data_IF_699129230513
#
_entry.id   IF_699129230513
#
_cell.length_a   1.000
_cell.length_b   1.000
_cell.length_c   1.000
_cell.angle_alpha   90.00
_cell.angle_beta   90.00
_cell.angle_gamma   90.00
#
_symmetry.space_group_name_H-M   'P 1'
#
loop_
_entity.id
_entity.type
_entity.pdbx_description
1 polymer ?
#
# COMPACT_ATOMS: atom_id res chain seq x y z
N UNK A 1 39.43 38.36 -34.05
CA UNK A 1 38.76 37.11 -34.32
C UNK A 1 40.34 36.14 -33.45
N UNK A 2 40.07 35.61 -32.53
CA UNK A 2 40.94 34.36 -31.98
C UNK A 2 41.03 33.29 -33.08
N UNK A 3 42.17 32.88 -33.57
CA UNK A 3 42.31 31.78 -34.14
C UNK A 3 42.18 30.52 -32.99
N UNK A 4 40.95 29.48 -33.83
CA UNK A 4 40.47 28.59 -33.28
C UNK A 4 41.99 27.09 -32.88
N UNK A 5 41.96 27.17 -31.67
CA UNK A 5 43.22 25.97 -31.20
C UNK A 5 43.15 24.73 -31.91
N UNK A 6 43.85 24.66 -32.40
CA UNK A 6 44.56 23.03 -33.14
C UNK A 6 44.40 21.86 -32.54
N UNK A 7 43.27 20.92 -32.55
CA UNK A 7 42.93 19.90 -31.63
C UNK A 7 43.95 18.66 -32.30
N UNK A 8 44.77 18.69 -33.10
CA UNK A 8 45.75 18.20 -33.97
C UNK A 8 45.92 16.54 -33.48
N UNK A 9 46.29 15.80 -32.55
CA UNK A 9 46.14 14.62 -32.29
C UNK A 9 44.72 13.61 -32.04
N UNK A 10 43.78 14.33 -31.48
CA UNK A 10 42.59 13.48 -31.05
C UNK A 10 41.99 13.76 -33.02
N UNK A 11 41.62 14.82 -33.32
CA UNK A 11 40.82 15.39 -34.75
C UNK A 11 41.60 14.17 -36.20
N UNK A 12 43.19 13.82 -36.22
CA UNK A 12 43.41 13.20 -36.96
C UNK A 12 43.32 11.41 -37.17
N UNK A 13 43.07 11.50 -35.62
CA UNK A 13 43.27 9.90 -35.34
C UNK A 13 41.13 9.92 -35.88
N UNK A 14 40.58 10.38 -35.42
CA UNK A 14 39.27 9.97 -36.02
C UNK A 14 38.75 10.23 -37.56
N UNK A 15 39.53 11.34 -38.35
CA UNK A 15 39.28 11.48 -39.44
C UNK A 15 40.49 10.27 -40.25
N UNK A 16 41.07 9.71 -39.23
CA UNK A 16 41.48 8.56 -40.10
C UNK A 16 40.80 7.11 -40.31
N UNK A 17 40.08 7.05 -38.88
CA UNK A 17 39.20 6.07 -38.26
C UNK A 17 37.67 6.11 -39.46
N UNK A 18 37.55 7.43 -39.68
CA UNK A 18 36.14 7.31 -40.64
C UNK A 18 36.39 7.84 -42.00
N UNK A 19 37.87 8.17 -42.26
CA UNK A 19 37.84 9.05 -43.38
C UNK A 19 37.45 7.67 -44.48
N UNK A 20 36.94 6.93 -44.99
CA UNK A 20 37.06 5.96 -45.82
C UNK A 20 35.33 5.52 -45.93
N UNK A 21 34.62 6.30 -44.80
CA UNK A 21 33.12 5.98 -44.68
C UNK A 21 32.08 7.06 -45.31
N UNK A 22 31.29 7.18 -46.03
CA UNK A 22 29.98 8.03 -46.46
C UNK A 22 29.65 8.96 -45.27
N UNK A 23 29.05 9.54 -45.20
CA UNK A 23 28.27 10.00 -44.58
C UNK A 23 27.36 9.43 -43.46
N UNK A 24 26.32 9.24 -44.23
CA UNK A 24 25.33 8.25 -43.96
C UNK A 24 25.81 7.01 -42.67
N UNK A 25 27.39 6.61 -43.27
CA UNK A 25 27.80 5.78 -42.51
C UNK A 25 27.97 5.87 -41.25
N UNK A 26 29.11 7.56 -41.13
CA UNK A 26 29.61 7.96 -39.92
C UNK A 26 28.51 8.02 -39.30
N UNK A 27 27.09 8.46 -39.22
CA UNK A 27 25.91 9.29 -38.25
C UNK A 27 25.36 7.54 -38.02
N UNK A 28 25.10 6.25 -39.21
CA UNK A 28 24.66 5.27 -38.16
C UNK A 28 25.19 4.62 -37.03
N UNK A 29 27.13 4.36 -37.57
CA UNK A 29 28.04 4.10 -36.27
C UNK A 29 27.70 4.92 -35.49
N UNK A 30 27.83 6.27 -35.35
CA UNK A 30 27.77 7.16 -34.01
C UNK A 30 26.39 6.68 -32.83
N UNK A 31 24.79 6.82 -34.47
CA UNK A 31 24.02 6.54 -33.58
C UNK A 31 23.72 5.53 -33.02
N UNK A 32 23.96 4.11 -33.64
CA UNK A 32 23.84 2.72 -33.23
C UNK A 32 25.05 2.74 -32.06
N UNK A 33 26.18 3.24 -31.72
CA UNK A 33 27.06 3.18 -30.64
C UNK A 33 26.59 3.73 -29.28
N UNK A 34 25.98 5.37 -29.54
CA UNK A 34 25.62 5.91 -28.83
C UNK A 34 24.05 5.54 -27.89
N UNK A 35 23.13 4.77 -28.68
CA UNK A 35 21.77 4.19 -28.61
C UNK A 35 22.65 2.96 -27.73
N UNK A 36 23.33 1.68 -28.52
CA UNK A 36 24.21 0.88 -27.72
C UNK A 36 24.81 1.17 -26.30
N UNK A 37 25.41 1.98 -25.96
CA UNK A 37 25.96 1.95 -24.83
C UNK A 37 24.74 2.82 -24.36
N UNK A 38 23.65 3.19 -24.28
CA UNK A 38 23.17 4.14 -23.65
C UNK A 38 21.57 2.65 -23.11
N UNK A 39 21.84 1.93 -23.81
CA UNK A 39 20.87 0.62 -23.83
C UNK A 39 21.61 -0.18 -23.10
N UNK A 40 23.02 -0.35 -22.90
CA UNK A 40 23.91 -0.79 -22.14
C UNK A 40 23.57 -0.79 -20.65
N UNK A 41 23.89 1.02 -21.01
CA UNK A 41 24.74 0.83 -19.78
C UNK A 41 22.92 1.20 -18.68
N UNK A 42 21.86 1.69 -19.45
CA UNK A 42 20.34 1.61 -18.66
C UNK A 42 20.33 -0.25 -18.33
N UNK A 43 20.41 -1.10 -19.00
CA UNK A 43 20.52 -2.64 -18.70
C UNK A 43 21.30 -2.80 -17.46
N UNK A 44 22.26 -2.58 -17.69
CA UNK A 44 23.58 -2.76 -16.61
C UNK A 44 22.73 -1.89 -15.08
N UNK A 45 22.39 -0.53 -15.04
CA UNK A 45 21.83 -0.08 -13.16
C UNK A 45 20.39 -0.25 -13.67
N UNK A 46 20.04 -1.57 -13.50
CA UNK A 46 18.42 -1.75 -13.01
C UNK A 46 18.58 -1.57 -11.59
N UNK A 47 17.60 -1.74 -11.21
CA UNK A 47 17.16 -1.77 -9.56
C UNK A 47 17.36 -2.82 -9.28
N UNK A 48 17.22 -4.29 -9.68
CA UNK A 48 17.50 -5.46 -9.52
C UNK A 48 18.62 -6.08 -10.11
N UNK A 49 20.25 -6.05 -9.10
CA UNK A 49 21.40 -7.03 -9.67
C UNK A 49 21.08 -8.14 -10.44
N UNK A 50 22.24 -8.21 -11.94
CA UNK A 50 21.90 -8.97 -12.78
C UNK A 50 21.63 -10.42 -12.32
N UNK A 51 22.32 -11.14 -11.24
CA UNK A 51 22.27 -12.20 -10.46
C UNK A 51 20.66 -12.54 -9.62
N UNK A 52 19.86 -11.51 -9.53
CA UNK A 52 18.58 -11.78 -9.07
C UNK A 52 17.75 -11.85 -10.69
N UNK A 53 17.86 -10.91 -11.88
CA UNK A 53 17.57 -11.25 -13.15
C UNK A 53 17.67 -12.62 -13.65
N UNK A 54 18.94 -12.36 -13.66
CA UNK A 54 19.16 -14.12 -14.19
C UNK A 54 18.05 -15.37 -13.50
N UNK A 55 18.27 -14.93 -12.12
CA UNK A 55 17.46 -15.81 -10.93
C UNK A 55 16.09 -15.97 -11.26
N UNK A 56 15.75 -14.74 -11.54
CA UNK A 56 14.12 -14.29 -11.66
C UNK A 56 14.02 -15.11 -13.70
N UNK A 57 14.69 -14.76 -14.15
CA UNK A 57 14.49 -15.33 -15.78
C UNK A 57 14.93 -16.85 -16.03
N UNK A 58 15.65 -17.66 -15.05
CA UNK A 58 15.76 -18.53 -14.68
C UNK A 58 14.47 -19.72 -14.16
N UNK A 59 14.17 -18.83 -13.34
CA UNK A 59 12.97 -19.21 -12.47
C UNK A 59 11.68 -19.47 -13.21
N UNK A 60 11.42 -18.28 -14.45
CA UNK A 60 10.17 -17.90 -15.68
C UNK A 60 10.38 -19.25 -16.82
N UNK A 61 11.71 -19.45 -16.84
CA UNK A 61 12.32 -20.36 -17.61
C UNK A 61 11.52 -22.06 -17.30
N UNK A 62 12.34 -22.38 -16.18
CA UNK A 62 11.92 -23.38 -14.95
C UNK A 62 10.26 -23.57 -15.31
N UNK A 63 9.17 -22.23 -14.91
CA UNK A 63 7.92 -22.53 -14.29
C UNK A 63 7.26 -22.64 -15.84
N UNK A 64 7.73 -22.31 -17.22
CA UNK A 64 7.57 -23.01 -18.58
C UNK A 64 7.40 -24.47 -18.90
N UNK A 65 8.10 -25.34 -18.01
CA UNK A 65 9.12 -26.71 -18.18
C UNK A 65 7.28 -27.93 -17.62
N UNK A 66 7.09 -28.39 -18.90
CA UNK A 66 5.56 -29.13 -18.49
C UNK A 66 5.42 -29.91 -17.13
N UNK A 67 6.61 -29.85 -16.56
CA UNK A 67 6.62 -30.87 -15.23
C UNK A 67 6.12 -30.03 -14.39
N UNK A 68 7.03 -28.90 -14.34
CA UNK A 68 6.56 -27.74 -12.99
C UNK A 68 5.42 -26.73 -13.52
N UNK A 69 4.95 -26.55 -14.40
CA UNK A 69 3.76 -26.02 -14.78
C UNK A 69 2.56 -27.01 -14.79
N UNK A 70 2.55 -28.08 -15.00
CA UNK A 70 1.39 -29.41 -14.23
C UNK A 70 1.11 -29.19 -12.79
N UNK A 71 2.59 -28.86 -11.92
CA UNK A 71 2.90 -28.92 -10.38
C UNK A 71 2.09 -26.93 -10.10
N UNK A 72 2.28 -26.42 -10.62
CA UNK A 72 1.74 -24.95 -10.36
C UNK A 72 -0.02 -24.82 -10.74
N UNK A 73 -0.72 -26.19 -11.92
CA UNK A 73 -1.58 -25.55 -12.07
C UNK A 73 -2.15 -26.96 -11.11
N UNK A 74 -1.42 -28.14 -10.51
CA UNK A 74 -1.89 -28.74 -9.61
C UNK A 74 -2.43 -28.05 -8.24
N UNK A 75 -1.23 -27.71 -7.88
CA UNK A 75 -1.65 -26.94 -6.55
C UNK A 75 -3.05 -25.37 -6.92
N UNK A 76 -2.59 -24.97 -7.93
CA UNK A 76 -4.08 -23.48 -8.15
C UNK A 76 -5.23 -24.21 -8.50
N UNK A 77 -5.02 -25.48 -9.08
CA UNK A 77 -6.44 -26.57 -8.96
C UNK A 77 -7.25 -27.13 -7.85
N UNK A 78 -6.28 -27.82 -7.03
CA UNK A 78 -6.43 -27.94 -5.38
C UNK A 78 -7.05 -26.77 -4.61
N UNK A 79 -6.23 -25.56 -4.68
CA UNK A 79 -6.51 -24.41 -3.85
C UNK A 79 -8.27 -23.69 -4.43
N UNK A 80 -8.22 -23.38 -5.75
CA UNK A 80 -9.31 -23.90 -6.27
C UNK A 80 -10.36 -24.69 -6.21
N UNK A 81 -10.62 -25.94 -6.15
CA UNK A 81 -11.33 -27.40 -5.48
C UNK A 81 -11.25 -26.89 -4.56
N UNK A 82 -10.55 -26.56 -2.90
CA UNK A 82 -10.77 -26.58 -2.06
C UNK A 82 -11.48 -25.42 -1.26
N UNK A 83 -11.61 -24.03 -2.25
CA UNK A 83 -12.42 -22.85 -1.75
C UNK A 83 -13.90 -23.30 -2.77
N UNK A 84 -14.17 -23.76 -3.55
CA UNK A 84 -15.37 -24.26 -4.42
C UNK A 84 -16.10 -25.12 -3.49
N UNK A 85 -15.18 -26.25 -2.94
CA UNK A 85 -15.61 -27.14 -2.01
C UNK A 85 -16.37 -26.58 -0.56
N UNK A 86 -15.69 -25.97 -0.08
CA UNK A 86 -15.72 -25.02 1.36
C UNK A 86 -17.54 -24.09 0.95
N UNK A 87 -17.12 -23.29 -0.28
CA UNK A 87 -18.17 -22.93 -0.77
C UNK A 87 -19.71 -23.71 -0.80
N UNK A 88 -19.45 -24.56 -1.65
CA UNK A 88 -20.22 -25.16 -1.70
C UNK A 88 -20.94 -26.51 -0.93
N UNK A 89 -20.08 -26.73 -0.17
CA UNK A 89 -20.51 -26.85 1.45
C UNK A 89 -21.53 -26.47 2.15
N UNK A 90 -21.12 -25.28 2.30
CA UNK A 90 -21.72 -24.15 2.97
C UNK A 90 -23.10 -23.67 2.50
N UNK A 91 -23.09 -23.51 1.10
CA UNK A 91 -24.54 -23.84 0.00
C UNK A 91 -24.97 -24.73 0.06
N UNK A 92 -24.95 -25.97 -0.20
CA UNK A 92 -25.69 -26.85 -0.39
C UNK A 92 -26.99 -26.66 -0.05
N UNK A 93 -27.80 -26.37 0.67
CA UNK A 93 -29.02 -25.85 0.70
C UNK A 93 -29.63 -24.46 0.01
N UNK A 94 -29.01 -24.10 -0.66
CA UNK A 94 -29.03 -22.86 -1.44
C UNK A 94 -29.70 -23.09 -3.02
N UNK A 95 -30.60 -22.19 -3.43
CA UNK A 95 -30.66 -22.15 -5.31
C UNK A 95 -29.37 -21.25 -5.08
N UNK A 96 -28.51 -21.12 -6.62
CA UNK A 96 -27.82 -20.08 -7.00
C UNK A 96 -28.85 -19.13 -7.89
N UNK A 97 -28.94 -17.91 -7.65
CA UNK A 97 -29.72 -16.85 -8.89
C UNK A 97 -28.48 -16.59 -9.24
N UNK A 98 -28.78 -17.02 -11.24
CA UNK A 98 -27.80 -17.01 -11.91
C UNK A 98 -28.43 -15.74 -13.18
N UNK A 99 -29.71 -15.37 -12.96
CA UNK A 99 -30.35 -14.51 -13.84
C UNK A 99 -31.25 -13.62 -12.54
N UNK A 100 -31.32 -11.83 -13.50
CA UNK A 100 -32.51 -11.37 -12.95
C UNK A 100 -33.76 -11.91 -12.89
N UNK A 101 -34.21 -12.49 -11.72
CA UNK A 101 -35.87 -12.60 -11.63
C UNK A 101 -36.72 -11.71 -12.16
N UNK A 102 -37.19 -12.48 -13.36
CA UNK A 102 -38.16 -11.82 -14.41
C UNK A 102 -39.11 -10.91 -13.69
N UNK A 103 -39.45 -11.04 -12.46
CA UNK A 103 -40.43 -9.94 -11.81
C UNK A 103 -39.89 -9.26 -10.54
N UNK A 104 -39.81 -8.00 -10.28
CA UNK A 104 -39.38 -8.03 -8.80
C UNK A 104 -39.72 -8.60 -7.50
N UNK A 105 -38.84 -9.05 -7.07
CA UNK A 105 -39.06 -9.67 -5.36
C UNK A 105 -39.79 -8.54 -4.64
N UNK A 106 -40.97 -9.09 -3.76
CA UNK A 106 -41.31 -8.53 -2.95
C UNK A 106 -40.69 -7.86 -1.69
N UNK A 107 -40.44 -7.22 -0.83
CA UNK A 107 -39.60 -6.67 0.37
C UNK A 107 -39.67 -7.75 1.07
N UNK A 108 -40.33 -8.57 1.34
CA UNK A 108 -40.45 -9.82 2.90
C UNK A 108 -39.53 -10.86 2.00
N UNK A 109 -39.91 -10.80 0.79
CA UNK A 109 -38.95 -12.06 0.06
C UNK A 109 -37.44 -11.71 0.25
N UNK A 110 -37.13 -10.52 0.08
CA UNK A 110 -35.77 -10.04 -0.19
C UNK A 110 -35.17 -10.38 1.37
N UNK A 111 -35.93 -9.73 2.11
CA UNK A 111 -35.26 -9.78 3.90
C UNK A 111 -35.32 -11.20 4.02
N UNK A 112 -36.19 -11.70 3.81
CA UNK A 112 -36.15 -13.35 3.57
C UNK A 112 -34.62 -14.04 3.27
N UNK A 113 -34.58 -13.68 2.27
CA UNK A 113 -33.37 -14.40 1.40
C UNK A 113 -32.12 -13.94 2.20
N UNK A 114 -32.14 -12.22 2.74
CA UNK A 114 -30.96 -11.80 3.19
C UNK A 114 -30.82 -12.76 4.66
N UNK A 115 -31.53 -12.58 5.26
CA UNK A 115 -31.68 -13.30 6.59
C UNK A 115 -31.07 -14.99 6.30
N UNK A 116 -31.99 -15.57 5.36
CA UNK A 116 -31.30 -17.04 5.15
C UNK A 116 -29.61 -17.35 4.60
N UNK A 117 -29.20 -16.03 3.77
CA UNK A 117 -27.72 -15.87 3.61
C UNK A 117 -26.54 -15.53 4.62
N UNK A 118 -27.36 -14.66 5.82
CA UNK A 118 -26.59 -14.59 6.97
C UNK A 118 -26.27 -15.75 7.50
N UNK A 119 -27.38 -16.38 8.07
CA UNK A 119 -27.40 -17.52 8.43
C UNK A 119 -26.80 -18.80 8.11
N UNK A 120 -25.76 -18.38 6.74
CA UNK A 120 -24.86 -19.79 6.25
C UNK A 120 -23.69 -20.13 7.23
N UNK A 121 -23.00 -18.95 7.57
CA UNK A 121 -21.71 -18.92 8.35
C UNK A 121 -21.98 -20.03 9.39
N UNK A 122 -21.01 -21.36 9.87
CA UNK A 122 -20.74 -21.56 10.49
C UNK A 122 -19.99 -21.03 11.67
N UNK A 123 -19.29 -20.36 11.71
CA UNK A 123 -18.94 -20.15 13.29
C UNK A 123 -20.19 -18.82 13.52
N UNK A 124 -19.75 -19.03 14.95
CA UNK A 124 -20.73 -18.08 15.82
C UNK A 124 -19.65 -16.96 16.15
N UNK A 125 -19.41 -15.95 15.29
CA UNK A 125 -18.26 -14.74 15.65
C UNK A 125 -18.40 -14.25 17.01
N UNK A 126 -19.98 -13.91 17.60
CA UNK A 126 -20.32 -13.30 18.60
C UNK A 126 -20.12 -14.05 20.02
N UNK A 127 -19.29 -15.43 19.62
CA UNK A 127 -19.27 -15.97 21.08
C UNK A 127 -17.39 -15.70 21.07
N UNK A 128 -16.79 -14.66 20.34
CA UNK A 128 -15.50 -14.53 20.60
C UNK A 128 -14.07 -15.28 19.74
N UNK A 129 -14.41 -16.01 19.51
CA UNK A 129 -13.82 -17.88 18.76
C UNK A 129 -13.07 -17.11 17.61
N UNK A 130 -13.52 -15.96 17.13
CA UNK A 130 -12.81 -15.63 15.56
C UNK A 130 -11.94 -14.58 15.98
N UNK A 131 -10.84 -14.70 15.54
CA UNK A 131 -9.97 -14.13 15.92
C UNK A 131 -10.30 -12.84 14.47
N UNK A 132 -9.54 -11.58 14.84
CA UNK A 132 -10.26 -9.97 14.07
C UNK A 132 -11.59 -9.83 13.74
N UNK A 133 -11.55 -10.54 12.54
CA UNK A 133 -12.96 -10.22 11.59
C UNK A 133 -14.06 -9.35 11.97
N UNK A 134 -14.35 -9.35 13.05
CA UNK A 134 -15.57 -8.62 13.47
C UNK A 134 -15.08 -8.28 14.90
N UNK A 135 -14.77 -7.03 15.17
CA UNK A 135 -14.11 -6.19 15.83
C UNK A 135 -14.69 -5.82 17.36
N UNK A 136 -16.00 -6.02 17.39
CA UNK A 136 -16.87 -6.08 18.22
C UNK A 136 -17.96 -6.17 18.03
N UNK A 137 -19.27 -6.11 18.31
CA UNK A 137 -20.57 -6.14 18.23
C UNK A 137 -21.20 -5.56 20.15
N UNK A 138 -22.21 -4.23 19.70
CA UNK A 138 -22.77 -3.83 20.72
C UNK A 138 -24.19 -3.16 20.00
N UNK A 139 -25.39 -3.94 20.28
CA UNK A 139 -26.94 -3.90 19.72
C UNK A 139 -26.98 -2.33 19.64
N UNK A 140 -26.73 -1.25 20.47
CA UNK A 140 -26.99 -0.18 20.47
C UNK A 140 -26.25 0.65 19.63
N UNK A 141 -25.22 0.16 19.01
CA UNK A 141 -24.09 0.79 18.45
C UNK A 141 -24.88 0.64 16.79
N UNK A 142 -25.04 -0.81 17.03
CA UNK A 142 -25.11 -1.24 15.35
C UNK A 142 -27.01 -0.31 14.90
N UNK A 143 -27.51 -0.28 16.01
CA UNK A 143 -28.63 0.15 15.80
C UNK A 143 -28.36 1.70 15.12
N UNK A 144 -27.78 2.43 15.57
CA UNK A 144 -27.10 3.80 16.21
C UNK A 144 -26.50 3.95 13.90
N UNK A 145 -25.60 2.97 13.94
CA UNK A 145 -25.37 2.85 12.50
C UNK A 145 -26.10 2.68 11.54
N UNK A 146 -27.25 2.03 11.80
CA UNK A 146 -28.09 1.39 10.51
C UNK A 146 -29.02 2.69 10.53
N UNK A 147 -29.35 3.55 11.39
CA UNK A 147 -29.81 4.83 11.18
C UNK A 147 -29.42 5.69 10.53
N UNK A 148 -28.17 6.10 10.74
CA UNK A 148 -27.46 7.00 10.38
C UNK A 148 -27.07 5.99 9.08
N UNK A 149 -26.53 5.45 8.40
CA UNK A 149 -26.88 4.83 6.86
C UNK A 149 -27.93 5.11 6.35
N UNK A 150 -29.12 5.12 7.09
CA UNK A 150 -30.85 4.96 6.10
C UNK A 150 -30.23 6.49 5.52
N UNK A 151 -30.31 7.43 6.99
CA UNK A 151 -30.12 8.58 6.59
C UNK A 151 -29.48 9.16 5.33
N UNK A 152 -28.08 8.41 5.36
CA UNK A 152 -27.50 9.34 4.26
C UNK A 152 -27.11 8.41 3.15
N UNK A 153 -27.37 6.96 3.32
CA UNK A 153 -27.32 6.02 1.76
C UNK A 153 -27.35 6.31 0.19
N UNK A 154 -27.63 7.60 0.25
CA UNK A 154 -28.25 8.63 -1.37
C UNK A 154 -26.93 9.66 -1.60
N UNK A 155 -25.86 9.87 -0.26
CA UNK A 155 -24.82 10.91 -0.56
C UNK A 155 -24.10 10.11 -1.16
N UNK A 156 -22.92 11.49 -1.69
CA UNK A 156 -22.30 11.13 -3.06
C UNK A 156 -20.90 12.17 -2.52
N UNK A 157 -19.74 12.18 -1.54
CA UNK A 157 -19.04 13.50 -1.76
C UNK A 157 -18.44 14.43 -3.09
N UNK A 158 -18.51 13.31 -4.10
CA UNK A 158 -18.13 13.50 -5.36
C UNK A 158 -18.80 14.91 -5.53
N UNK A 159 -20.17 15.20 -4.87
CA UNK A 159 -20.91 16.84 -4.99
C UNK A 159 -20.91 17.17 -3.89
N UNK A 160 -20.06 17.78 -3.61
CA UNK A 160 -19.92 18.71 -2.50
C UNK A 160 -20.74 20.13 -2.10
N UNK A 161 -21.45 20.30 -3.04
CA UNK A 161 -22.53 21.58 -3.45
C UNK A 161 -23.63 20.99 -3.43
N UNK A 162 -23.69 19.65 -3.42
CA UNK A 162 -25.15 18.93 -3.43
C UNK A 162 -25.43 18.27 -1.67
N UNK A 163 -24.16 17.87 -1.29
CA UNK A 163 -24.12 17.12 0.36
C UNK A 163 -22.85 17.61 0.98
N UNK A 164 -22.92 18.62 1.17
CA UNK A 164 -21.83 19.37 1.96
C UNK A 164 -21.40 19.32 3.06
N UNK A 165 -22.67 18.50 3.88
CA UNK A 165 -23.27 17.83 5.17
C UNK A 165 -22.00 16.86 5.24
N UNK A 166 -21.57 15.79 4.39
CA UNK A 166 -20.95 14.77 4.63
C UNK A 166 -19.58 15.12 4.45
N UNK A 167 -19.27 15.95 3.23
CA UNK A 167 -17.73 16.57 3.30
C UNK A 167 -17.23 17.56 4.41
N UNK A 168 -18.14 17.76 5.21
CA UNK A 168 -17.45 18.10 6.37
C UNK A 168 -17.33 17.11 7.68
N UNK A 169 -18.44 16.08 7.54
CA UNK A 169 -18.38 15.31 8.61
C UNK A 169 -16.86 14.40 8.06
N UNK A 170 -16.83 13.88 7.07
CA UNK A 170 -15.03 13.63 6.05
C UNK A 170 -14.19 14.65 6.84
N UNK A 171 -14.12 15.85 7.00
CA UNK A 171 -13.10 16.79 7.19
C UNK A 171 -13.20 16.96 8.59
N UNK A 172 -14.10 16.76 9.63
CA UNK A 172 -13.68 16.50 11.41
C UNK A 172 -13.39 15.13 11.64
N UNK A 173 -13.64 13.90 10.64
CA UNK A 173 -12.99 12.92 10.81
C UNK A 173 -11.68 13.21 10.77
N UNK A 174 -10.88 13.49 10.11
CA UNK A 174 -9.90 13.65 9.68
C UNK A 174 -8.68 14.50 10.41
N UNK A 175 -9.59 15.33 10.72
CA UNK A 175 -9.06 16.84 11.63
C UNK A 175 -9.39 15.52 13.14
N UNK A 176 -10.09 15.01 13.85
CA UNK A 176 -10.04 14.58 14.75
C UNK A 176 -9.01 13.26 15.18
N UNK A 177 -8.91 12.22 13.80
CA UNK A 177 -7.60 11.30 14.15
C UNK A 177 -6.42 12.52 13.87
N UNK A 178 -6.17 13.72 12.96
CA UNK A 178 -4.95 14.33 13.12
C UNK A 178 -4.51 14.31 14.60
N UNK A 179 -5.37 14.84 15.56
CA UNK A 179 -5.07 15.64 16.93
C UNK A 179 -4.78 14.23 18.02
N UNK A 180 -5.79 13.06 17.20
CA UNK A 180 -5.70 11.80 18.54
C UNK A 180 -3.92 11.17 17.76
N UNK A 181 -3.30 11.43 16.66
CA UNK A 181 -2.03 10.82 16.31
C UNK A 181 -1.18 12.12 16.48
N UNK A 182 -1.43 13.42 17.20
CA UNK A 182 -0.45 14.14 17.52
C UNK A 182 0.27 15.13 16.32
N UNK A 183 -1.43 15.17 15.41
CA UNK A 183 -0.44 16.37 14.50
C UNK A 183 -0.88 17.84 14.96
N UNK A 184 -0.31 18.49 14.23
CA UNK A 184 0.11 19.66 14.18
C UNK A 184 -1.46 20.35 13.45
N UNK A 185 -1.42 21.76 13.45
CA UNK A 185 -2.28 22.58 12.19
C UNK A 185 -2.11 22.54 10.88
N UNK A 186 -0.65 21.64 10.59
CA UNK A 186 -0.68 22.20 9.30
C UNK A 186 -0.96 20.46 8.63
N UNK A 187 -0.97 19.40 9.53
CA UNK A 187 -1.45 17.87 9.27
C UNK A 187 -2.44 17.97 8.72
N UNK A 188 -2.91 16.78 7.79
CA UNK A 188 -3.94 17.00 6.34
C UNK A 188 -4.27 15.21 6.43
N UNK A 189 -5.00 15.11 6.02
CA UNK A 189 -5.66 13.73 5.32
C UNK A 189 -6.86 13.81 4.85
N UNK A 190 -6.99 12.21 3.99
CA UNK A 190 -8.20 12.01 3.37
C UNK A 190 -8.65 10.79 3.83
N UNK A 191 -10.28 10.63 3.90
CA UNK A 191 -10.87 9.18 4.24
C UNK A 191 -10.47 8.45 3.00
N UNK A 192 -10.72 7.09 2.66
CA UNK A 192 -10.51 6.44 1.77
C UNK A 192 -11.33 4.28 1.96
N UNK A 193 -11.34 3.89 1.62
CA UNK A 193 -12.18 3.08 1.64
C UNK A 193 -11.02 1.37 2.48
N UNK A 194 -9.97 2.01 2.61
CA UNK A 194 -9.58 0.59 3.87
C UNK A 194 -7.97 0.80 3.75
N UNK A 195 -7.52 0.21 4.39
CA UNK A 195 -5.83 0.40 4.90
C UNK A 195 -5.14 0.24 3.55
N UNK A 196 -5.54 -0.90 2.96
CA UNK A 196 -4.45 -1.59 1.77
C UNK A 196 -5.01 0.27 0.49
N UNK A 197 -6.15 0.62 0.42
CA UNK A 197 -6.19 1.71 -0.20
C UNK A 197 -5.32 3.25 0.54
N UNK A 198 -5.47 3.36 1.94
CA UNK A 198 -4.56 4.04 2.45
C UNK A 198 -3.13 4.14 2.26
N UNK A 199 -2.68 2.88 1.99
CA UNK A 199 -0.93 2.91 2.04
C UNK A 199 -0.87 2.64 0.67
N UNK A 200 -2.07 2.26 -0.19
CA UNK A 200 -1.75 2.64 -1.95
C UNK A 200 -1.42 4.25 -2.36
N UNK A 201 -2.38 4.94 -1.62
CA UNK A 201 -2.40 6.13 -1.63
C UNK A 201 -1.03 7.03 -1.71
N UNK A 202 -0.54 6.49 -0.12
CA UNK A 202 0.85 6.77 0.34
C UNK A 202 2.27 6.96 -0.40
N UNK A 203 2.05 5.29 -0.71
CA UNK A 203 3.07 5.11 -1.75
C UNK A 203 3.01 5.93 -2.89
N UNK A 204 1.86 6.05 -3.31
CA UNK A 204 1.43 6.71 -4.84
C UNK A 204 2.21 8.80 -4.68
N UNK A 205 1.70 9.16 -3.63
CA UNK A 205 2.10 10.32 -3.48
C UNK A 205 3.55 10.28 -3.02
N UNK A 206 4.33 9.49 -2.41
CA UNK A 206 5.89 10.06 -2.04
C UNK A 206 6.44 9.13 -3.44
N UNK A 207 5.69 8.83 -4.22
CA UNK A 207 6.36 8.19 -5.57
C UNK A 207 6.66 9.39 -6.41
N UNK A 208 5.21 10.15 -6.23
CA UNK A 208 5.27 11.54 -7.28
C UNK A 208 6.26 12.63 -6.67
N UNK A 209 6.31 12.92 -5.33
CA UNK A 209 6.87 14.00 -4.82
C UNK A 209 8.61 13.57 -5.11
N UNK A 210 8.79 12.17 -4.52
CA UNK A 210 10.28 12.11 -5.64
C UNK A 210 10.24 12.27 -6.88
N UNK A 211 9.71 12.11 -7.83
CA UNK A 211 9.69 12.57 -8.61
C UNK A 211 9.57 14.09 -9.50
N UNK A 212 8.98 14.42 -8.43
CA UNK A 212 8.66 15.97 -8.99
C UNK A 212 10.37 16.76 -8.25
N UNK A 213 10.53 16.60 -7.10
CA UNK A 213 11.06 17.29 -6.00
C UNK A 213 12.78 16.25 -6.31
N UNK A 214 13.26 15.46 -6.67
CA UNK A 214 14.32 14.87 -6.50
C UNK A 214 14.44 14.15 -8.35
N UNK A 215 13.71 14.65 -9.38
CA UNK A 215 14.17 13.21 -10.22
C UNK A 215 14.40 11.88 -10.44
N UNK A 216 13.22 11.52 -9.33
CA UNK A 216 13.60 9.94 -8.90
C UNK A 216 12.71 8.88 -10.11
N UNK A 217 13.32 8.96 -11.07
CA UNK A 217 12.58 7.99 -12.32
C UNK A 217 12.23 6.59 -11.69
N UNK A 218 13.49 5.94 -11.06
CA UNK A 218 13.44 4.29 -10.36
C UNK A 218 12.99 4.04 -9.10
N UNK A 219 11.62 4.60 -8.48
CA UNK A 219 11.70 4.42 -6.81
C UNK A 219 11.76 3.26 -6.24
N UNK A 220 12.25 3.17 -5.13
CA UNK A 220 12.68 2.09 -4.20
C UNK A 220 11.74 2.47 -3.21
N UNK A 221 11.04 1.38 -2.07
CA UNK A 221 10.93 1.52 -0.60
C UNK A 221 11.68 0.64 0.18
N UNK A 222 11.85 0.87 1.47
CA UNK A 222 12.43 0.14 2.18
C UNK A 222 11.38 -0.15 3.38
N UNK A 223 11.53 -1.45 3.67
CA UNK A 223 10.11 -2.00 4.50
C UNK A 223 10.28 -3.40 5.12
N UNK A 224 10.17 -3.39 6.49
CA UNK A 224 10.25 -4.87 6.91
C UNK A 224 9.56 -5.79 6.44
N UNK A 225 10.40 -6.86 6.73
CA UNK A 225 9.12 -8.48 6.04
C UNK A 225 7.85 -8.69 6.27
N UNK A 226 7.81 -7.76 7.78
CA UNK A 226 6.14 -8.05 8.77
C UNK A 226 5.47 -6.88 7.77
N UNK A 227 5.28 -5.88 6.96
CA UNK A 227 4.82 -5.05 6.58
C UNK A 227 3.38 -6.00 5.69
N UNK A 228 2.35 -5.20 6.37
CA UNK A 228 0.80 -5.66 4.73
C UNK A 228 1.50 -5.85 4.12
N UNK A 229 0.65 -6.78 2.84
CA UNK A 229 0.68 -7.05 1.73
C UNK A 229 -0.09 -5.86 0.66
N UNK A 230 -0.04 -4.75 1.11
CA UNK A 230 -0.60 -3.41 0.42
C UNK A 230 0.33 -3.43 -0.08
N UNK A 231 1.79 -3.03 0.36
CA UNK A 231 2.95 -2.35 0.16
C UNK A 231 3.49 -3.49 -1.42
N UNK A 232 3.68 -4.67 -1.25
CA UNK A 232 3.75 -5.32 -2.73
C UNK A 232 2.71 -4.85 -3.52
N UNK A 233 0.83 -5.09 -3.71
CA UNK A 233 0.57 -4.45 -3.94
C UNK A 233 1.04 -3.01 -4.78
N UNK A 234 1.11 -1.83 -3.83
CA UNK A 234 1.52 -0.73 -4.22
C UNK A 234 2.78 -0.76 -5.43
N UNK A 235 3.82 -1.45 -4.77
CA UNK A 235 4.79 -1.85 -6.01
C UNK A 235 4.89 -2.05 -6.86
N UNK A 236 3.94 -3.42 -7.54
CA UNK A 236 3.59 -3.65 -8.77
C UNK A 236 2.44 -2.13 -9.32
N UNK A 237 1.54 -1.84 -8.40
CA UNK A 237 0.61 -0.75 -9.23
C UNK A 237 1.46 0.56 -9.87
N UNK A 238 2.23 1.04 -8.89
CA UNK A 238 3.21 2.31 -8.88
C UNK A 238 4.15 2.29 -9.81
N UNK A 239 4.70 0.76 -10.10
CA UNK A 239 6.02 0.46 -10.21
C UNK A 239 7.43 0.75 -9.52
N UNK A 240 7.21 0.89 -8.19
CA UNK A 240 7.99 0.98 -6.64
C UNK A 240 8.91 -0.48 -6.56
N UNK A 241 9.77 -0.21 -6.55
CA UNK A 241 11.26 -1.43 -5.99
C UNK A 241 11.12 -1.51 -4.75
N UNK A 242 10.71 -2.78 -3.94
CA UNK A 242 10.29 -2.93 -2.51
C UNK A 242 11.91 -3.71 -2.42
N UNK A 243 12.54 -2.98 -1.06
CA UNK A 243 13.64 -3.26 -0.19
C UNK A 243 13.30 -3.82 0.57
N UNK A 244 12.76 -5.58 0.85
CA UNK A 244 12.60 -6.14 2.51
C UNK A 244 13.70 -6.28 3.38
N UNK A 245 14.00 -5.68 4.35
CA UNK A 245 14.55 -5.85 5.38
C UNK A 245 13.84 -6.87 6.56
N UNK A 246 14.71 -8.17 6.69
CA UNK A 246 14.41 -9.37 7.79
C UNK A 246 14.18 -8.35 8.99
N UNK A 247 13.40 -9.44 9.87
CA UNK A 247 13.13 -9.01 11.66
C UNK A 247 14.12 -9.76 12.18
N UNK A 248 14.51 -9.65 13.36
CA UNK A 248 15.23 -10.32 14.47
C UNK A 248 14.25 -11.46 14.45
N UNK A 249 14.53 -12.69 14.38
CA UNK A 249 13.31 -14.40 15.13
C UNK A 249 12.49 -14.29 16.07
N UNK A 250 13.72 -13.24 17.44
CA UNK A 250 13.11 -13.46 18.73
C UNK A 250 12.69 -12.32 18.71
N UNK A 251 13.34 -10.71 18.20
CA UNK A 251 12.67 -9.74 18.78
C UNK A 251 11.23 -9.34 18.02
N UNK A 252 11.61 -10.29 16.70
CA UNK A 252 10.30 -9.74 15.71
C UNK A 252 10.33 -8.00 15.37
N UNK A 253 11.43 -7.99 15.91
CA UNK A 253 11.82 -5.95 15.02
C UNK A 253 12.64 -6.18 14.00
N UNK A 254 12.37 -4.90 13.20
CA UNK A 254 13.25 -4.91 11.82
C UNK A 254 14.88 -4.18 12.50
N UNK A 255 15.96 -4.79 11.78
CA UNK A 255 17.03 -4.46 12.32
C UNK A 255 17.08 -3.27 11.36
N UNK A 256 17.58 -2.37 11.92
CA UNK A 256 17.53 -0.47 11.94
C UNK A 256 18.75 -0.38 10.60
N UNK A 257 19.88 -0.92 11.64
CA UNK A 257 21.08 -0.72 10.24
C UNK A 257 20.61 -1.11 9.14
N UNK A 258 20.55 -2.39 9.23
CA UNK A 258 20.16 -2.96 7.47
C UNK A 258 18.79 -2.30 6.97
N UNK A 259 18.10 -1.54 7.27
CA UNK A 259 17.36 -0.25 7.13
C UNK A 259 18.47 0.89 6.52
N UNK A 260 18.93 1.22 7.22
CA UNK A 260 20.07 2.03 6.87
C UNK A 260 20.56 1.94 5.48
N UNK A 261 21.38 0.37 5.57
CA UNK A 261 22.46 -0.25 4.88
C UNK A 261 21.53 -0.06 3.37
N UNK A 262 20.34 0.15 3.32
CA UNK A 262 19.30 -0.31 2.16
C UNK A 262 19.29 0.76 1.24
N UNK A 263 19.48 2.03 2.30
CA UNK A 263 18.95 3.57 1.69
C UNK A 263 20.11 3.92 0.76
N UNK A 264 19.35 3.82 -0.58
CA UNK A 264 20.36 4.62 -1.53
C UNK A 264 19.67 6.12 -2.73
N UNK A 265 20.33 6.29 -3.43
CA UNK A 265 19.50 7.63 -3.71
C UNK A 265 18.15 7.90 -4.82
N UNK A 266 17.71 6.02 -4.78
CA UNK A 266 16.39 6.04 -5.73
C UNK A 266 15.04 5.92 -4.14
N UNK A 267 15.58 5.67 -3.27
CA UNK A 267 14.97 5.40 -1.84
C UNK A 267 13.66 6.75 -1.61
N UNK A 268 12.28 6.01 -1.82
CA UNK A 268 11.49 7.26 -1.68
C UNK A 268 10.82 7.39 -0.68
N UNK A 269 10.95 6.08 0.27
CA UNK A 269 9.87 6.02 1.47
C UNK A 269 10.61 5.11 2.36
N UNK A 270 10.62 5.13 3.50
CA UNK A 270 10.66 4.14 5.11
C UNK A 270 9.54 3.73 5.18
N UNK A 271 8.94 2.37 6.08
CA UNK A 271 7.93 2.08 6.12
C UNK A 271 8.17 1.54 7.84
N UNK A 272 7.59 1.59 8.44
CA UNK A 272 7.38 0.68 9.96
C UNK A 272 6.07 0.84 10.02
N UNK A 273 5.40 -0.46 10.93
CA UNK A 273 4.25 -0.67 11.16
C UNK A 273 3.84 -0.71 13.16
N UNK A 274 2.85 0.47 13.49
CA UNK A 274 1.94 0.18 15.02
C UNK A 274 0.94 -0.67 14.77
N UNK A 275 0.73 -1.76 15.27
CA UNK A 275 1.83 -2.98 14.93
C UNK A 275 2.01 -3.32 13.53
N UNK A 276 2.59 -4.59 13.55
CA UNK A 276 2.56 -5.15 12.55
C UNK A 276 1.39 -6.35 12.50
N UNK A 277 0.75 -7.08 11.24
CA UNK A 277 -0.40 -8.08 11.60
C UNK A 277 0.04 -9.51 11.74
N UNK A 278 1.34 -10.00 11.52
CA UNK A 278 1.69 -11.15 11.90
C UNK A 278 2.16 -11.31 13.00
N UNK A 279 2.72 -10.60 13.61
CA UNK A 279 3.02 -10.79 15.50
C UNK A 279 2.64 -9.18 16.25
N UNK A 280 1.90 -8.67 15.81
CA UNK A 280 1.70 -7.67 16.42
C UNK A 280 2.72 -7.10 17.70
N UNK A 281 3.90 -7.04 16.62
CA UNK A 281 4.79 -5.84 17.72
C UNK A 281 4.82 -4.88 16.85
N UNK A 282 5.23 -4.01 17.66
CA UNK A 282 5.27 -2.05 16.88
C UNK A 282 7.11 -2.17 16.67
N UNK A 283 7.12 -1.81 15.44
CA UNK A 283 8.62 -1.42 15.17
C UNK A 283 9.53 -0.11 15.53
N UNK A 284 10.47 0.03 15.76
CA UNK A 284 11.06 1.47 16.02
C UNK A 284 10.88 2.71 15.39
N UNK A 285 9.91 2.96 15.13
CA UNK A 285 9.42 4.07 14.59
C UNK A 285 10.25 5.56 14.74
N UNK A 286 10.70 5.89 16.06
CA UNK A 286 11.66 7.05 16.67
C UNK A 286 12.71 6.53 15.60
N UNK A 287 13.33 5.61 15.78
CA UNK A 287 14.88 5.10 15.09
C UNK A 287 14.91 5.23 13.46
N UNK A 288 13.50 4.78 12.88
CA UNK A 288 13.27 4.68 11.45
C UNK A 288 12.94 6.24 11.22
N UNK A 289 12.22 7.14 11.65
CA UNK A 289 12.09 8.34 11.48
C UNK A 289 13.27 9.02 12.12
N UNK A 290 14.47 8.57 12.74
CA UNK A 290 15.56 9.88 12.84
C UNK A 290 16.64 9.30 11.26
N UNK A 291 16.15 8.23 10.33
CA UNK A 291 16.99 7.69 9.26
C UNK A 291 16.29 8.61 8.04
N UNK A 292 14.78 8.78 8.48
CA UNK A 292 13.88 9.75 7.35
C UNK A 292 14.64 11.05 7.69
N UNK A 293 14.89 11.61 8.93
CA UNK A 293 15.31 13.15 8.98
C UNK A 293 16.28 12.97 8.32
N UNK A 294 17.88 12.41 8.59
CA UNK A 294 18.75 12.19 8.38
C UNK A 294 19.15 11.99 6.44
N UNK A 295 18.43 11.32 5.92
CA UNK A 295 18.43 11.09 4.47
C UNK A 295 17.34 11.82 3.70
N UNK A 296 16.47 12.87 4.25
CA UNK A 296 15.94 13.26 3.51
C UNK A 296 14.64 12.57 2.87
N UNK A 297 14.11 11.51 3.73
CA UNK A 297 13.07 10.24 2.64
C UNK A 297 11.98 10.38 4.04
N UNK A 298 10.85 10.70 3.58
CA UNK A 298 9.85 10.37 4.10
C UNK A 298 9.14 8.99 4.51
N UNK A 299 8.57 9.19 5.95
CA UNK A 299 8.50 7.93 6.52
C UNK A 299 6.75 7.80 7.26
N UNK A 300 6.48 6.58 6.24
CA UNK A 300 5.02 6.32 6.47
C UNK A 300 5.22 4.83 7.93
N UNK A 301 4.25 5.50 8.74
CA UNK A 301 3.79 4.35 9.84
C UNK A 301 2.11 4.02 9.30
N UNK A 302 2.49 1.88 8.96
CA UNK A 302 1.26 1.64 8.96
C UNK A 302 0.34 1.39 10.61
N UNK A 303 -0.31 2.57 11.04
CA UNK A 303 -1.05 1.83 12.04
C UNK A 303 -2.21 1.46 11.78
N UNK A 304 -2.25 0.91 10.72
CA UNK A 304 -4.15 0.42 10.19
C UNK A 304 -4.74 -0.64 11.24
N UNK A 305 -3.67 -1.56 11.39
CA UNK A 305 -4.45 -2.43 12.28
C UNK A 305 -4.35 -1.96 13.69
N UNK A 306 -3.57 -1.35 14.57
CA UNK A 306 -3.53 -1.22 15.59
C UNK A 306 -4.75 0.31 15.87
N UNK A 307 -4.79 1.04 14.66
CA UNK A 307 -5.95 1.62 14.79
C UNK A 307 -6.20 2.57 15.59
N UNK A 308 -7.19 3.08 15.97
CA UNK A 308 -7.30 3.69 17.51
C UNK A 308 -6.98 3.67 18.66
N UNK A 309 -6.81 2.30 18.80
CA UNK A 309 -5.79 1.53 20.44
C UNK A 309 -4.90 1.56 20.69
N UNK A 310 -4.02 2.21 19.21
CA UNK A 310 -2.22 2.51 20.00
C UNK A 310 -2.62 4.08 20.45
N UNK A 311 -3.30 4.79 19.57
CA UNK A 311 -3.26 6.11 20.04
C UNK A 311 -3.72 6.10 21.46
N UNK A 312 -4.84 5.59 22.13
CA UNK A 312 -5.70 5.93 23.31
C UNK A 312 -4.76 4.98 24.20
N UNK A 313 -4.06 4.19 23.79
CA UNK A 313 -3.32 3.18 25.06
C UNK A 313 -2.31 3.68 25.80
N UNK A 314 -2.01 5.02 25.34
CA UNK A 314 -1.44 5.76 26.45
C UNK A 314 -2.32 6.50 27.70
N UNK A 315 -3.23 6.75 27.22
CA UNK A 315 -4.13 7.25 28.30
C UNK A 315 -4.81 6.03 28.95
N UNK A 316 -4.70 5.10 28.45
CA UNK A 316 -5.05 3.78 29.10
C UNK A 316 -4.29 3.38 30.33
N UNK A 317 -3.12 4.52 30.32
CA UNK A 317 -2.08 3.54 31.17
C UNK A 317 -1.00 2.74 31.12
N UNK A 318 -1.18 2.75 29.41
CA UNK A 318 -0.52 1.03 29.05
C UNK A 318 0.52 1.95 28.57
N UNK A 319 2.32 1.51 28.96
CA UNK A 319 3.38 1.75 27.97
C UNK A 319 4.04 0.91 26.89
N UNK A 320 3.46 2.08 25.84
CA UNK A 320 4.20 1.63 23.77
C UNK A 320 5.19 2.58 23.59
N UNK A 321 5.79 2.04 22.80
CA UNK A 321 6.68 2.41 21.84
C UNK A 321 6.33 4.03 21.15
N UNK A 322 7.00 5.16 21.26
CA UNK A 322 6.27 6.00 20.16
C UNK A 322 6.34 5.77 18.58
N UNK A 323 5.04 6.42 17.94
CA UNK A 323 4.70 5.68 16.65
C UNK A 323 4.16 6.78 15.57
N UNK A 324 3.60 8.36 16.41
CA UNK A 324 3.00 9.02 15.67
C UNK A 324 3.49 10.57 15.34
N UNK A 325 2.57 11.57 14.79
CA UNK A 325 3.50 12.50 14.52
C UNK A 325 4.33 13.42 15.50
N UNK A 326 4.32 13.12 16.88
CA UNK A 326 4.93 13.18 18.05
C UNK A 326 6.47 12.93 17.18
N UNK A 327 6.40 12.13 16.61
CA UNK A 327 8.01 11.77 16.23
C UNK A 327 8.60 12.62 15.35
N UNK A 328 9.55 13.36 15.39
CA UNK A 328 10.11 14.24 14.19
C UNK A 328 10.99 12.68 13.30
N UNK A 329 10.17 13.11 11.77
CA UNK A 329 10.69 12.38 10.79
C UNK A 329 9.32 11.47 10.40
N UNK A 330 8.36 11.33 11.33
CA UNK A 330 6.99 10.92 10.77
C UNK A 330 6.48 11.90 9.32
N UNK A 331 6.34 11.21 8.45
CA UNK A 331 5.57 12.33 7.33
C UNK A 331 3.88 11.84 7.19
N UNK A 332 3.68 10.28 7.42
CA UNK A 332 2.50 9.69 7.55
C UNK A 332 1.84 9.08 7.79
N UNK A 333 0.62 8.90 8.23
CA UNK A 333 0.27 7.52 9.43
C UNK A 333 -0.83 7.15 8.67
N UNK A 334 -1.35 5.38 8.33
CA UNK A 334 -2.52 5.32 7.78
C UNK A 334 -3.10 4.67 9.24
N UNK A 335 -4.44 5.06 9.52
CA UNK A 335 -5.21 4.10 10.43
C UNK A 335 -6.80 3.18 10.03
N UNK A 336 -6.99 2.52 10.64
CA UNK A 336 -8.38 1.88 10.14
C UNK A 336 -9.54 2.33 10.90
N UNK A 337 -10.43 3.09 10.86
CA UNK A 337 -12.06 3.00 11.79
C UNK A 337 -12.53 2.10 11.44
N UNK A 338 -12.54 1.04 10.59
CA UNK A 338 -13.72 0.64 10.59
C UNK A 338 -13.24 -0.91 11.22
N UNK A 339 -11.57 -1.27 12.03
CA UNK A 339 -11.47 -1.77 13.02
C UNK A 339 -11.88 -1.44 14.01
N UNK A 340 -10.64 -1.34 15.06
CA UNK A 340 -10.87 -0.65 16.20
C UNK A 340 -11.19 0.40 16.83
N UNK A 341 -11.65 1.24 15.93
CA UNK A 341 -12.52 2.32 16.42
C UNK A 341 -14.02 2.35 16.12
N UNK A 342 -14.38 2.44 17.34
CA UNK A 342 -15.84 2.31 17.92
C UNK A 342 -16.60 3.74 19.09
N UNK A 343 -15.88 4.74 18.09
CA UNK A 343 -16.25 6.45 18.13
C UNK A 343 -17.53 6.44 17.93
N UNK A 344 -18.79 6.44 18.24
CA UNK A 344 -20.00 7.44 17.54
C UNK A 344 -19.39 8.15 16.12
N UNK A 345 -18.73 9.07 16.23
CA UNK A 345 -18.40 9.88 14.70
C UNK A 345 -17.33 9.03 14.11
N UNK A 346 -16.58 8.19 14.36
CA UNK A 346 -15.71 7.36 13.13
C UNK A 346 -16.48 6.56 12.46
N UNK A 347 -17.54 6.42 13.21
CA UNK A 347 -18.64 4.91 12.82
C UNK A 347 -20.19 5.27 12.16
N UNK A 348 -20.28 6.51 12.06
CA UNK A 348 -21.22 7.87 11.61
C UNK A 348 -20.78 7.74 9.96
N UNK A 349 -19.79 7.96 9.72
CA UNK A 349 -19.07 7.81 8.27
C UNK A 349 -19.05 6.49 7.65
N UNK A 350 -18.18 5.24 8.45
CA UNK A 350 -18.36 3.83 8.25
C UNK A 350 -19.83 3.67 7.49
N UNK A 351 -20.56 4.19 8.49
CA UNK A 351 -22.26 3.99 8.09
C UNK A 351 -22.79 4.79 6.33
N UNK A 352 -21.78 6.26 6.51
CA UNK A 352 -22.33 6.77 5.65
C UNK A 352 -21.83 5.90 4.01
N UNK A 353 -20.69 5.40 4.08
CA UNK A 353 -19.82 4.81 2.71
C UNK A 353 -19.37 3.37 2.84
N UNK A 354 -20.09 2.37 3.81
CA UNK A 354 -20.05 1.21 3.64
C UNK A 354 -18.33 0.31 3.61
N UNK A 355 -17.49 0.52 4.60
CA UNK A 355 -16.17 -0.13 4.46
C UNK A 355 -14.91 0.79 4.15
N UNK A 356 -14.63 1.99 4.80
CA UNK A 356 -14.06 3.33 5.30
C UNK A 356 -12.71 2.67 6.28
N UNK A 357 -11.78 3.32 5.57
CA UNK A 357 -10.74 3.33 6.64
C UNK A 357 -9.47 4.87 6.59
N UNK A 358 -8.86 4.91 7.40
CA UNK A 358 -8.03 5.97 7.03
C UNK A 358 -6.89 6.42 6.23
N UNK A 359 -6.64 7.12 5.54
CA UNK A 359 -5.46 7.75 5.05
C UNK A 359 -4.61 8.72 5.68
N UNK A 360 -4.06 9.00 6.63
CA UNK A 360 -3.98 10.20 7.56
C UNK A 360 -2.30 10.55 6.20
N UNK A 361 -3.18 11.95 5.58
CA UNK A 361 -2.02 11.91 4.76
C UNK A 361 -0.88 13.37 5.23
N UNK A 362 0.27 13.12 4.44
CA UNK A 362 1.33 13.65 4.18
C UNK A 362 1.55 15.13 5.30
N UNK A 363 2.39 14.88 6.28
CA UNK A 363 2.97 16.01 6.38
C UNK A 363 4.51 16.31 5.42
N UNK A 364 3.84 17.31 3.95
CA UNK A 364 4.37 17.44 2.99
C UNK A 364 4.93 19.20 3.82
N UNK A 365 6.34 19.02 4.26
CA UNK A 365 7.07 20.49 4.60
C UNK A 365 7.80 20.68 3.18
#
# INVERSE_FOLDING_TARGET
>A
MKPYQDCGPITSGLNRAFGNKEPWQVAAITATTVLGTVWLWTFINQDESLFVRGKRQFFHLVKKLPVVRRKIDAEISKARRDFESEISKSCNDLSWSLELPANGLSRDEILQLVDKHLNIGHYNWREGRVSGAVYGFKADLVELITEVYGKTSYTNPLHPDIFPGVCKMEAEVVRMACTLFHGDANSCGTMTTGGTESILMACKAYRDYALETRNVQRPNMIVPRTVHAAFDKAAQYFKIHIIYVDVDPKTLEVDVQAVKRAINSNTVLLVGSAPNFPYGTIDDIEAIAALGLKYDIPVHVDACLGSFVVALTREAGYKIKPFDFSINGVTSISADTHKVCKSIFCQLLYSVYNKLSFSMVLHLK
#
